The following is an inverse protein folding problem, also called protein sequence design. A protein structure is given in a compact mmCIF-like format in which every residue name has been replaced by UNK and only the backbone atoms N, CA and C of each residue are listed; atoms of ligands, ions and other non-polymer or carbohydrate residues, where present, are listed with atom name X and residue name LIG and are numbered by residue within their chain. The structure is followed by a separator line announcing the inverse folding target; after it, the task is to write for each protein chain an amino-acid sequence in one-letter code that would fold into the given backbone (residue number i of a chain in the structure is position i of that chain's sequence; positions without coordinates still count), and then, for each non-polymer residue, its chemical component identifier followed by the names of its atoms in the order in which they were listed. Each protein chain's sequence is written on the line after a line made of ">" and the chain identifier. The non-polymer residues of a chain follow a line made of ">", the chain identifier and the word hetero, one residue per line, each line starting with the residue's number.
data_IF_737390153512
#
_entry.id   IF_737390153512
#
_cell.length_a   1.000
_cell.length_b   1.000
_cell.length_c   1.000
_cell.angle_alpha   90.00
_cell.angle_beta   90.00
_cell.angle_gamma   90.00
#
_symmetry.space_group_name_H-M   'P 1'
#
loop_
_entity.id
_entity.type
_entity.pdbx_description
1 polymer ?
#
# COMPACT_ATOMS: atom_id res chain seq x y z
N UNK A 1 -25.29 -22.42 15.92
CA UNK A 1 -24.76 -21.57 14.26
C UNK A 1 -23.56 -21.38 14.44
N UNK A 2 -22.93 -21.31 13.21
CA UNK A 2 -21.24 -21.10 13.32
C UNK A 2 -21.53 -18.99 12.76
N UNK A 3 -20.25 -18.51 14.08
CA UNK A 3 -20.05 -17.40 13.12
C UNK A 3 -19.12 -17.10 11.73
N UNK A 4 -19.78 -16.51 10.98
CA UNK A 4 -18.68 -15.68 9.79
C UNK A 4 -18.11 -14.84 10.10
N UNK A 5 -16.55 -15.03 10.41
CA UNK A 5 -15.84 -14.07 10.84
C UNK A 5 -15.04 -13.53 9.63
N UNK A 6 -14.38 -12.21 9.11
CA UNK A 6 -14.16 -12.27 8.40
C UNK A 6 -13.14 -10.96 9.13
N UNK A 7 -11.54 -11.38 8.69
CA UNK A 7 -10.19 -10.49 9.56
C UNK A 7 -9.71 -10.25 8.58
N UNK A 8 -9.40 -8.57 8.81
CA UNK A 8 -8.43 -8.00 7.78
C UNK A 8 -7.83 -7.83 8.85
N UNK A 9 -6.11 -7.98 8.44
CA UNK A 9 -5.14 -7.46 8.91
C UNK A 9 -4.01 -6.54 7.66
N UNK A 10 -3.27 -5.49 8.68
CA UNK A 10 -2.62 -4.24 8.08
C UNK A 10 -1.48 -4.34 9.23
N UNK A 11 -0.32 -4.10 7.98
CA UNK A 11 1.39 -3.73 8.58
C UNK A 11 1.73 -2.76 7.96
N UNK A 12 2.44 -1.94 8.48
CA UNK A 12 3.54 -1.24 7.62
C UNK A 12 5.01 -1.58 7.43
N UNK A 13 5.23 -2.54 7.83
CA UNK A 13 6.64 -3.35 8.18
C UNK A 13 5.82 -4.82 7.06
N UNK A 14 6.29 -4.46 5.88
CA UNK A 14 6.10 -5.70 4.88
C UNK A 14 6.74 -6.92 5.45
N UNK A 15 7.95 -7.29 5.91
CA UNK A 15 8.68 -8.30 5.95
C UNK A 15 7.80 -8.89 7.42
N UNK A 16 7.35 -8.00 8.13
CA UNK A 16 6.84 -8.78 9.29
C UNK A 16 5.45 -9.08 9.26
N UNK A 17 4.62 -8.85 8.39
CA UNK A 17 3.65 -9.54 7.69
C UNK A 17 4.12 -10.85 6.90
N UNK A 18 5.39 -11.05 6.16
CA UNK A 18 5.98 -12.09 5.48
C UNK A 18 6.15 -12.90 6.42
N UNK A 19 6.37 -12.39 7.50
CA UNK A 19 7.44 -13.38 8.78
C UNK A 19 6.13 -14.40 9.11
N UNK A 20 4.73 -13.33 9.58
CA UNK A 20 3.54 -13.93 10.07
C UNK A 20 2.70 -15.08 9.13
N UNK A 21 2.90 -14.82 7.90
CA UNK A 21 2.09 -15.76 7.54
C UNK A 21 2.49 -16.66 5.86
N UNK A 22 3.81 -16.41 5.92
CA UNK A 22 4.64 -17.20 4.67
C UNK A 22 6.07 -17.88 5.70
N UNK A 23 6.69 -18.01 6.54
CA UNK A 23 7.40 -18.54 7.15
C UNK A 23 6.24 -19.50 8.25
N UNK A 24 7.13 -21.23 7.52
CA UNK A 24 6.48 -22.06 8.32
C UNK A 24 6.80 -22.23 10.06
N UNK A 25 7.58 -22.00 10.62
CA UNK A 25 7.46 -21.74 11.89
C UNK A 25 6.28 -20.93 12.73
N UNK A 26 5.51 -20.66 12.08
CA UNK A 26 4.61 -18.90 12.33
C UNK A 26 3.41 -19.89 12.53
N UNK A 27 2.36 -19.40 13.37
CA UNK A 27 1.15 -20.11 13.10
C UNK A 27 0.14 -19.30 12.68
N UNK A 28 0.43 -18.37 11.21
CA UNK A 28 -0.44 -18.36 10.74
C UNK A 28 0.22 -18.64 9.26
N UNK A 29 1.13 -19.41 9.29
CA UNK A 29 1.91 -19.85 7.59
C UNK A 29 0.65 -20.45 6.66
N UNK A 30 0.55 -20.00 5.42
CA UNK A 30 -0.33 -20.24 4.99
C UNK A 30 -1.88 -20.11 5.16
N UNK A 31 -2.07 -18.93 6.22
CA UNK A 31 -3.25 -18.64 6.53
C UNK A 31 -4.26 -17.21 5.80
N UNK A 32 -3.25 -16.50 4.94
CA UNK A 32 -3.38 -15.37 4.38
C UNK A 32 -4.37 -16.04 3.07
N UNK A 33 -5.62 -15.79 3.24
CA UNK A 33 -6.59 -16.22 1.60
C UNK A 33 -6.31 -15.13 0.99
N UNK A 34 -6.30 -14.06 1.48
CA UNK A 34 -6.28 -12.75 -0.04
C UNK A 34 -5.34 -11.66 0.95
N UNK A 35 -4.49 -11.45 -0.28
CA UNK A 35 -2.98 -10.21 -0.27
C UNK A 35 -3.46 -8.73 -0.48
N UNK A 36 -3.43 -7.75 0.14
CA UNK A 36 -3.57 -6.56 -0.49
C UNK A 36 -2.15 -5.95 -0.40
N UNK A 37 -1.32 -5.46 -1.53
CA UNK A 37 0.21 -4.91 -1.31
C UNK A 37 -0.28 -3.64 -2.14
N UNK A 38 -0.08 -2.88 -0.84
CA UNK A 38 -0.88 -1.28 -1.23
C UNK A 38 1.00 -0.99 -1.94
N UNK A 39 0.92 -0.17 -3.45
CA UNK A 39 1.14 0.93 -4.28
C UNK A 39 1.50 1.79 -3.80
N UNK A 40 2.83 2.40 -3.56
CA UNK A 40 3.09 4.07 -3.96
C UNK A 40 2.18 4.71 -4.88
N UNK A 41 1.85 5.87 -4.80
CA UNK A 41 0.80 6.16 -5.76
C UNK A 41 1.96 6.43 -7.46
N UNK A 42 0.85 6.57 -8.61
CA UNK A 42 1.81 6.53 -9.73
C UNK A 42 1.83 8.14 -9.92
N UNK A 43 2.53 8.14 -10.37
CA UNK A 43 2.70 9.89 -11.43
C UNK A 43 1.30 10.42 -11.88
N UNK A 44 0.68 9.49 -12.33
CA UNK A 44 -0.68 9.92 -12.91
C UNK A 44 -1.83 10.41 -12.16
N UNK A 45 -1.40 9.58 -11.01
CA UNK A 45 -2.52 9.61 -9.57
C UNK A 45 -2.09 10.70 -8.97
N UNK A 46 -0.39 11.57 -8.83
CA UNK A 46 0.03 12.67 -8.44
C UNK A 46 -0.53 13.78 -9.41
N UNK A 47 -0.45 13.53 -10.77
CA UNK A 47 -1.46 14.74 -11.21
C UNK A 47 -2.55 14.91 -11.36
N UNK A 48 -3.21 13.84 -11.35
CA UNK A 48 -4.69 13.79 -10.92
C UNK A 48 -4.88 14.72 -9.83
N UNK A 49 -4.50 13.88 -8.61
CA UNK A 49 -4.78 14.83 -7.32
C UNK A 49 -4.17 16.46 -7.17
N UNK A 50 -3.05 16.82 -8.12
CA UNK A 50 -2.96 18.31 -7.93
C UNK A 50 -3.89 19.15 -8.83
N UNK A 51 -4.46 18.39 -10.20
CA UNK A 51 -5.41 19.33 -11.13
C UNK A 51 -7.05 19.29 -10.02
N UNK A 52 -6.86 18.22 -9.32
CA UNK A 52 -8.24 18.21 -8.09
C UNK A 52 -8.10 19.20 -7.57
N UNK A 53 -7.36 19.71 -6.86
CA UNK A 53 -7.32 20.97 -5.97
C UNK A 53 -6.63 22.00 -6.95
N UNK A 54 -6.45 22.24 -8.07
CA UNK A 54 -6.12 23.33 -8.56
C UNK A 54 -4.96 23.96 -8.82
N UNK A 55 -3.53 23.18 -8.34
CA UNK A 55 -2.19 23.07 -7.93
C UNK A 55 -1.69 22.99 -9.33
N UNK A 56 -2.45 22.28 -10.27
CA UNK A 56 -1.46 21.63 -11.12
C UNK A 56 -0.09 22.34 -11.93
N UNK A 57 1.19 22.32 -11.90
CA UNK A 57 2.10 23.01 -12.73
C UNK A 57 3.36 21.89 -13.13
N UNK A 58 3.78 21.45 -14.21
CA UNK A 58 5.21 20.87 -14.55
C UNK A 58 5.98 21.21 -13.02
N UNK A 59 6.18 21.87 -12.39
CA UNK A 59 7.21 22.08 -11.10
C UNK A 59 6.22 21.56 -10.39
N UNK A 60 5.45 22.07 -9.86
CA UNK A 60 4.50 21.44 -8.26
C UNK A 60 4.70 19.61 -8.53
N UNK A 61 4.22 19.40 -9.70
CA UNK A 61 4.18 18.09 -10.19
C UNK A 61 5.67 17.69 -9.87
N UNK A 62 6.93 17.87 -10.64
CA UNK A 62 8.32 17.49 -10.02
C UNK A 62 8.11 17.77 -8.34
N UNK A 63 8.25 19.02 -8.09
CA UNK A 63 8.38 19.01 -6.76
C UNK A 63 7.99 18.10 -5.50
N UNK A 64 6.57 17.41 -5.81
CA UNK A 64 6.06 16.16 -5.48
C UNK A 64 6.75 14.97 -5.66
N UNK A 65 7.35 14.58 -6.90
CA UNK A 65 7.79 13.48 -7.24
C UNK A 65 8.99 13.49 -6.23
N UNK A 66 9.83 15.03 -6.53
CA UNK A 66 11.37 15.24 -5.81
C UNK A 66 10.80 14.80 -4.35
N UNK A 67 9.86 15.07 -3.55
CA UNK A 67 9.66 15.13 -2.03
C UNK A 67 9.36 14.02 -1.85
N UNK A 68 8.16 13.31 -2.78
CA UNK A 68 7.70 11.82 -1.89
C UNK A 68 8.98 10.66 -2.75
N UNK A 69 9.32 10.93 -2.76
CA UNK A 69 10.81 10.39 -3.88
C UNK A 69 10.29 9.43 -5.29
N UNK A 70 9.26 9.87 -5.57
CA UNK A 70 8.44 9.14 -6.75
C UNK A 70 8.79 7.58 -6.51
N UNK A 71 7.40 7.14 -6.51
CA UNK A 71 6.84 5.37 -7.11
C UNK A 71 7.64 5.28 -7.98
N UNK A 72 8.45 5.26 -7.91
CA UNK A 72 9.14 4.46 -9.50
C UNK A 72 9.18 2.91 -8.97
#
# INVERSE_FOLDING_TARGET
>A
EQAKMHMILCGSVYTLMTRLFEHCKEPLFGRADQKIHLQPLKTRSLSEFLLDHNHYSADNLLTVLAVTGGGA
#
